data_IF_694491765728
#
_entry.id   IF_694491765728
#
_cell.length_a   1.000
_cell.length_b   1.000
_cell.length_c   1.000
_cell.angle_alpha   90.00
_cell.angle_beta   90.00
_cell.angle_gamma   90.00
#
_symmetry.space_group_name_H-M   'P 1'
#
loop_
_entity.id
_entity.type
_entity.pdbx_description
1 polymer ?
#
# COMPACT_ATOMS: atom_id res chain seq x y z
N UNK A 1 6.70 19.19 32.28
CA UNK A 1 5.22 19.66 31.64
C UNK A 1 5.73 18.87 30.83
N UNK A 2 6.43 18.57 30.04
CA UNK A 2 5.74 16.85 28.91
C UNK A 2 5.71 15.79 28.75
N UNK A 3 6.61 15.09 29.89
CA UNK A 3 6.47 13.75 30.28
C UNK A 3 4.68 13.31 30.81
N UNK A 4 4.32 14.01 31.29
CA UNK A 4 2.64 14.24 31.62
C UNK A 4 1.60 14.14 30.01
N UNK A 5 1.67 14.84 29.43
CA UNK A 5 1.17 15.12 28.13
C UNK A 5 1.65 14.13 27.35
N UNK A 6 2.98 13.15 27.37
CA UNK A 6 3.70 12.31 26.52
C UNK A 6 2.65 11.01 26.70
N UNK A 7 2.67 10.69 28.28
CA UNK A 7 2.05 9.96 29.09
C UNK A 7 0.27 9.76 28.84
N UNK A 8 -0.19 10.52 28.73
CA UNK A 8 -1.86 10.89 28.64
C UNK A 8 -1.79 10.47 26.71
N UNK A 9 -1.19 11.25 26.24
CA UNK A 9 -1.26 10.69 24.45
C UNK A 9 -0.89 9.27 24.63
N UNK A 10 -0.19 8.66 25.09
CA UNK A 10 0.68 7.25 25.17
C UNK A 10 -0.61 6.34 25.46
N UNK A 11 -1.46 6.79 26.66
CA UNK A 11 -2.65 5.81 27.18
C UNK A 11 -3.74 5.97 26.45
N UNK A 12 -4.01 7.09 25.61
CA UNK A 12 -5.13 7.52 24.81
C UNK A 12 -5.13 6.34 23.82
N UNK A 13 -3.91 6.12 23.34
CA UNK A 13 -3.94 5.51 21.86
C UNK A 13 -3.55 4.38 22.04
N UNK A 14 -3.29 3.38 23.29
CA UNK A 14 -3.25 2.04 24.25
C UNK A 14 -5.05 2.03 24.18
N UNK A 15 -5.92 2.77 24.34
CA UNK A 15 -7.34 2.72 24.83
C UNK A 15 -7.76 2.50 23.38
N UNK A 16 -7.54 2.61 22.47
CA UNK A 16 -7.94 3.26 21.24
C UNK A 16 -7.44 1.76 20.32
N UNK A 17 -6.29 1.54 20.85
CA UNK A 17 -6.28 0.09 20.43
C UNK A 17 -6.92 -1.21 20.84
N UNK A 18 -7.22 -1.18 21.80
CA UNK A 18 -7.71 -2.39 22.64
C UNK A 18 -9.21 -2.00 22.22
N UNK A 19 -9.69 -0.81 22.07
CA UNK A 19 -11.29 -0.68 21.22
C UNK A 19 -11.32 -1.34 20.25
N UNK A 20 -10.38 -1.08 19.18
CA UNK A 20 -10.20 -1.43 18.39
C UNK A 20 -10.25 -3.11 17.88
N UNK A 21 -9.88 -3.63 18.59
CA UNK A 21 -9.24 -5.06 19.03
C UNK A 21 -10.56 -5.52 19.10
N UNK A 22 -11.55 -5.26 20.28
CA UNK A 22 -12.83 -5.26 20.98
C UNK A 22 -13.67 -4.98 19.71
N UNK A 23 -13.77 -4.14 18.85
CA UNK A 23 -14.81 -4.22 17.67
C UNK A 23 -14.33 -5.10 16.94
N UNK A 24 -13.13 -5.18 16.38
CA UNK A 24 -12.98 -6.72 15.30
C UNK A 24 -13.03 -7.63 15.99
N UNK A 25 -12.74 -8.33 17.12
CA UNK A 25 -13.44 -9.26 17.60
C UNK A 25 -14.86 -9.48 18.04
N UNK A 26 -15.64 -8.70 17.92
CA UNK A 26 -17.31 -8.53 18.20
C UNK A 26 -17.98 -8.92 16.68
N UNK A 27 -17.20 -8.17 15.82
CA UNK A 27 -17.84 -7.66 14.41
C UNK A 27 -17.54 -8.91 13.57
N UNK A 28 -16.13 -9.52 13.27
CA UNK A 28 -15.61 -10.62 12.41
C UNK A 28 -15.18 -11.63 12.78
N UNK A 29 -15.84 -12.46 12.20
CA UNK A 29 -15.08 -14.09 12.91
C UNK A 29 -13.98 -13.85 12.14
N UNK A 30 -12.48 -15.21 13.10
CA UNK A 30 -11.40 -15.47 12.43
C UNK A 30 -10.95 -15.24 11.24
N UNK A 31 -12.27 -16.29 10.13
CA UNK A 31 -12.16 -16.09 8.57
C UNK A 31 -12.33 -14.68 7.97
N UNK A 32 -13.06 -13.96 8.37
CA UNK A 32 -13.05 -12.57 7.88
C UNK A 32 -12.54 -11.96 8.26
N UNK A 33 -11.59 -12.25 9.22
CA UNK A 33 -10.30 -10.74 9.93
C UNK A 33 -8.96 -11.48 8.45
N UNK A 34 -8.50 -13.02 8.78
CA UNK A 34 -7.81 -13.26 7.77
C UNK A 34 -7.93 -12.61 5.96
N UNK A 35 -9.63 -13.11 5.98
CA UNK A 35 -9.43 -12.60 4.48
C UNK A 35 -9.31 -11.19 4.06
N UNK A 36 -9.40 -10.31 4.92
CA UNK A 36 -9.64 -8.42 4.54
C UNK A 36 -7.92 -8.36 4.81
N UNK A 37 -7.12 -9.50 5.55
CA UNK A 37 -5.88 -8.87 5.82
C UNK A 37 -4.90 -9.25 4.40
N UNK A 38 -5.74 -10.51 3.89
CA UNK A 38 -4.99 -11.01 2.55
C UNK A 38 -5.21 -10.00 1.56
N UNK A 39 -6.64 -9.32 1.17
CA UNK A 39 -6.82 -8.26 0.75
C UNK A 39 -5.88 -7.21 0.63
N UNK A 40 -5.63 -6.71 2.20
CA UNK A 40 -5.13 -5.17 2.18
C UNK A 40 -3.79 -5.63 1.72
N UNK A 41 -3.11 -7.16 2.24
CA UNK A 41 -1.80 -7.11 1.57
C UNK A 41 -1.64 -7.22 0.35
N UNK A 42 -2.92 -7.99 -0.62
CA UNK A 42 -2.82 -7.90 -1.67
C UNK A 42 -2.93 -7.15 -2.69
N UNK A 43 -3.53 -5.71 -2.43
CA UNK A 43 -3.59 -4.52 -2.72
C UNK A 43 -2.55 -3.86 -2.49
N UNK A 44 -2.14 -3.65 -1.24
CA UNK A 44 -0.73 -3.21 -1.16
C UNK A 44 0.25 -3.89 -2.08
N UNK A 45 0.27 -4.61 -2.13
CA UNK A 45 1.70 -5.34 -3.24
C UNK A 45 1.60 -4.68 -4.44
N UNK A 46 0.01 -4.98 -4.70
CA UNK A 46 -0.53 -4.40 -6.20
C UNK A 46 0.11 -3.06 -6.70
N UNK A 47 -0.66 -1.91 -5.49
CA UNK A 47 0.31 -0.88 -5.39
C UNK A 47 1.81 -0.26 -5.58
N UNK A 48 1.97 -0.88 -4.99
CA UNK A 48 3.48 -0.93 -4.57
C UNK A 48 4.40 -1.70 -6.00
N UNK A 49 3.95 -2.53 -6.61
CA UNK A 49 4.14 -2.73 -8.03
C UNK A 49 4.06 -1.76 -9.16
N UNK A 50 2.89 -1.33 -8.72
CA UNK A 50 2.05 0.06 -9.92
C UNK A 50 3.22 1.27 -9.94
N UNK A 51 3.48 1.46 -8.04
CA UNK A 51 4.37 2.55 -8.13
C UNK A 51 5.85 2.71 -8.66
N UNK A 52 6.36 1.10 -8.60
CA UNK A 52 7.92 0.57 -9.35
C UNK A 52 7.56 1.04 -10.67
N UNK A 53 6.36 0.44 -11.36
CA UNK A 53 6.43 0.40 -12.70
C UNK A 53 6.61 2.17 -13.09
N UNK A 54 5.77 3.23 -12.66
CA UNK A 54 6.02 4.63 -12.59
C UNK A 54 7.32 5.10 -12.87
N UNK A 55 7.81 4.73 -11.22
CA UNK A 55 9.21 5.38 -10.67
C UNK A 55 10.03 4.65 -12.43
N UNK A 56 9.99 3.81 -12.99
CA UNK A 56 11.11 3.51 -13.88
C UNK A 56 10.15 4.17 -15.72
N UNK A 57 9.17 4.72 -15.77
CA UNK A 57 8.82 5.56 -16.72
C UNK A 57 9.47 6.85 -15.77
N UNK A 58 9.52 7.51 -14.86
CA UNK A 58 9.96 8.54 -14.53
C UNK A 58 11.41 8.92 -14.39
N UNK A 59 12.14 7.78 -14.53
CA UNK A 59 13.47 7.44 -14.27
C UNK A 59 13.97 7.42 -16.31
N UNK A 60 13.36 6.71 -17.17
CA UNK A 60 13.88 6.70 -18.29
C UNK A 60 13.68 7.39 -19.23
N UNK A 61 12.79 8.83 -18.70
CA UNK A 61 12.78 10.02 -19.90
C UNK A 61 13.89 10.92 -19.67
N UNK A 62 14.92 10.33 -19.43
CA UNK A 62 16.68 10.87 -19.39
C UNK A 62 17.17 10.00 -20.10
N UNK A 63 16.62 8.70 -20.73
CA UNK A 63 17.72 8.12 -21.06
C UNK A 63 17.18 7.85 -22.48
N UNK A 64 17.96 7.79 -23.33
CA UNK A 64 17.85 8.04 -25.19
C UNK A 64 18.34 6.69 -25.48
N UNK A 65 18.29 5.45 -24.91
CA UNK A 65 18.61 4.13 -25.24
C UNK A 65 17.15 3.81 -26.09
N UNK A 66 17.49 2.84 -26.93
CA UNK A 66 16.04 2.47 -27.37
C UNK A 66 15.81 0.89 -26.83
N UNK A 67 14.33 0.46 -26.88
CA UNK A 67 13.81 -0.37 -25.94
C UNK A 67 15.02 -1.96 -25.79
N UNK A 68 15.62 -1.97 -27.24
CA UNK A 68 16.29 -2.89 -27.43
C UNK A 68 17.81 -3.01 -26.41
N UNK A 69 18.26 -1.46 -26.51
CA UNK A 69 19.36 -1.30 -25.88
C UNK A 69 19.14 -1.42 -24.61
N UNK A 70 17.87 -0.54 -23.66
CA UNK A 70 17.62 -0.58 -22.60
C UNK A 70 17.21 -2.24 -21.91
N UNK A 71 16.71 -3.42 -22.70
CA UNK A 71 16.57 -4.43 -22.56
C UNK A 71 17.62 -5.44 -21.92
N UNK A 72 18.41 -5.03 -23.40
CA UNK A 72 20.38 -5.65 -22.95
C UNK A 72 20.76 -4.93 -21.91
N UNK A 73 20.90 -3.91 -21.25
CA UNK A 73 21.60 -3.27 -20.42
C UNK A 73 20.79 -3.67 -18.41
N UNK A 74 19.25 -3.91 -19.05
CA UNK A 74 18.77 -3.68 -17.70
C UNK A 74 17.92 -4.80 -17.62
N UNK A 75 17.60 -6.01 -18.55
CA UNK A 75 17.04 -6.84 -18.38
C UNK A 75 15.38 -6.81 -19.22
N UNK A 76 14.61 -7.16 -20.07
CA UNK A 76 13.48 -7.42 -20.83
C UNK A 76 12.64 -7.07 -19.91
N UNK A 77 12.07 -7.76 -18.97
CA UNK A 77 11.25 -7.01 -18.05
C UNK A 77 11.04 -5.63 -17.34
N UNK A 78 12.24 -4.90 -17.18
CA UNK A 78 12.61 -3.95 -16.70
C UNK A 78 12.58 -3.02 -17.86
N UNK A 79 12.96 -3.49 -19.09
CA UNK A 79 12.46 -2.49 -20.18
C UNK A 79 10.59 -2.58 -20.43
N UNK A 80 10.03 -3.29 -20.53
CA UNK A 80 8.44 -3.40 -20.46
C UNK A 80 8.06 -2.47 -19.71
N UNK A 81 8.16 -2.29 -18.46
CA UNK A 81 7.77 -1.67 -16.89
C UNK A 81 8.17 -0.52 -17.51
N UNK A 82 9.98 0.08 -17.99
CA UNK A 82 10.45 1.22 -18.22
C UNK A 82 9.15 1.98 -19.98
N UNK A 83 9.24 1.11 -20.34
CA UNK A 83 8.73 1.65 -21.51
C UNK A 83 7.22 1.86 -21.51
N UNK A 84 6.56 1.50 -21.03
CA UNK A 84 4.72 1.83 -20.52
C UNK A 84 4.73 3.33 -20.63
N UNK A 85 3.32 3.66 -21.34
CA UNK A 85 3.39 5.31 -21.10
C UNK A 85 2.91 5.71 -19.74
N UNK A 86 3.48 6.69 -19.64
CA UNK A 86 3.09 7.82 -18.25
C UNK A 86 1.66 7.67 -18.44
N UNK A 87 0.85 8.17 -19.29
CA UNK A 87 -0.57 7.58 -19.10
C UNK A 87 -1.14 6.51 -18.43
N UNK A 88 -0.81 5.59 -18.74
CA UNK A 88 -1.32 3.74 -18.44
C UNK A 88 -0.57 3.78 -16.84
N UNK A 89 0.87 4.26 -16.72
CA UNK A 89 1.43 3.91 -15.52
C UNK A 89 0.96 4.74 -14.68
N UNK A 90 0.49 6.31 -14.83
CA UNK A 90 -0.50 6.67 -13.94
C UNK A 90 -2.10 6.27 -13.33
N UNK A 91 -2.77 5.70 -14.62
CA UNK A 91 -3.80 5.13 -14.45
C UNK A 91 -3.90 3.71 -13.91
N UNK A 92 -2.65 2.98 -13.84
CA UNK A 92 -2.11 1.67 -13.06
C UNK A 92 -1.97 2.36 -11.71
N UNK A 93 -1.52 3.20 -10.83
CA UNK A 93 -1.40 3.70 -9.98
C UNK A 93 -2.55 4.64 -9.26
N UNK A 94 -3.33 5.19 -10.02
CA UNK A 94 -4.71 5.45 -9.40
C UNK A 94 -6.14 4.35 -9.04
N UNK A 95 -5.65 3.38 -10.15
CA UNK A 95 -6.50 2.11 -10.18
C UNK A 95 -6.03 1.47 -8.89
N UNK A 96 -5.21 1.28 -8.64
CA UNK A 96 -4.56 0.30 -7.33
C UNK A 96 -4.83 1.25 -6.03
N UNK A 97 -4.54 2.58 -6.02
CA UNK A 97 -4.61 3.41 -4.92
C UNK A 97 -6.20 3.00 -4.62
N UNK A 98 -6.59 3.92 -5.49
CA UNK A 98 -8.63 3.13 -5.65
C UNK A 98 -8.98 1.91 -4.96
N UNK A 99 -8.68 0.69 -5.37
CA UNK A 99 -8.77 -0.13 -5.03
C UNK A 99 -8.63 -0.34 -3.43
N UNK A 100 -6.91 -0.46 -3.30
CA UNK A 100 -7.17 0.16 -2.01
C UNK A 100 -7.52 0.59 -0.63
N UNK A 101 -8.01 1.77 -1.27
CA UNK A 101 -8.70 3.04 -0.27
C UNK A 101 -9.98 1.75 -0.09
N UNK A 102 -10.81 1.26 -1.29
CA UNK A 102 -11.76 0.45 -1.12
C UNK A 102 -12.31 -0.16 -0.11
N UNK A 103 -11.24 -1.04 0.28
CA UNK A 103 -11.27 -2.15 1.12
C UNK A 103 -10.95 -1.33 2.53
N UNK A 104 -9.89 -0.55 2.73
CA UNK A 104 -10.13 0.47 3.95
C UNK A 104 -11.58 0.98 4.13
N UNK A 105 -12.27 1.24 3.70
CA UNK A 105 -13.22 2.02 4.18
C UNK A 105 -14.52 1.06 4.12
N UNK A 106 -14.71 -0.14 3.43
CA UNK A 106 -15.28 -1.30 3.62
C UNK A 106 -14.65 -1.93 5.16
N UNK A 107 -13.34 -2.24 5.62
CA UNK A 107 -13.09 -2.22 6.66
C UNK A 107 -12.30 -1.53 7.56
N UNK A 108 -12.62 -0.60 8.26
CA UNK A 108 -11.93 0.63 8.66
C UNK A 108 -10.97 0.17 10.06
N UNK A 109 -11.66 -0.01 10.98
CA UNK A 109 -11.32 -0.90 12.13
C UNK A 109 -9.74 -2.27 11.97
N UNK A 110 -10.40 -2.69 10.89
CA UNK A 110 -9.20 -4.15 10.59
C UNK A 110 -8.10 -3.96 10.11
N UNK A 111 -8.65 -2.51 8.74
CA UNK A 111 -7.19 -1.44 8.12
C UNK A 111 -6.52 -0.81 9.08
N UNK A 112 -7.12 -0.14 10.31
CA UNK A 112 -5.95 0.66 11.22
C UNK A 112 -5.51 -0.47 12.13
N UNK A 113 -5.76 -1.42 12.48
CA UNK A 113 -5.03 -2.45 13.67
C UNK A 113 -3.74 -3.39 12.48
N UNK A 114 -4.30 -3.68 10.96
CA UNK A 114 -3.07 -4.25 10.11
C UNK A 114 -2.45 -2.59 9.82
N UNK A 115 -2.52 -1.96 9.69
CA UNK A 115 -1.24 -0.55 9.44
C UNK A 115 -0.57 -0.08 10.46
N UNK A 116 -1.28 -0.85 11.94
CA UNK A 116 -0.24 -0.54 12.84
C UNK A 116 0.84 -1.60 13.20
N UNK A 117 0.00 -3.03 12.50
CA UNK A 117 1.08 -4.04 12.52
C UNK A 117 1.95 -3.59 11.97
N UNK A 118 1.83 -3.46 10.75
CA UNK A 118 2.64 -3.61 9.28
C UNK A 118 3.55 -2.24 9.25
N UNK A 119 3.48 -1.29 9.57
CA UNK A 119 4.47 -0.01 9.53
C UNK A 119 3.64 0.89 8.39
N UNK A 120 2.31 1.01 8.23
CA UNK A 120 1.87 1.60 6.63
C UNK A 120 1.27 2.80 7.34
#
# INVERSE_FOLDING_TARGET
>A
MEPLASAIKELAQSQKHQSDIETVRLWYTDQQRSDVIAQLDSARRALDFADGVMELVVRRRSDQRSFEQYAQARGEVEAHKAFTSEEDAQAMVKGRRSDLERIKWSHPVVSRLHAQVRGW
#
